data_IF_325486229902
#
_entry.id   IF_325486229902
#
_cell.length_a   1.000
_cell.length_b   1.000
_cell.length_c   1.000
_cell.angle_alpha   90.00
_cell.angle_beta   90.00
_cell.angle_gamma   90.00
#
_symmetry.space_group_name_H-M   'P 1'
#
loop_
_entity.id
_entity.type
_entity.pdbx_description
1 polymer ?
#
# COMPACT_ATOMS: atom_id res chain seq x y z
N UNK A 1 7.24 39.08 -8.02
CA UNK A 1 6.68 37.64 -8.89
C UNK A 1 6.55 37.19 -10.11
N UNK A 2 7.44 36.34 -10.67
CA UNK A 2 7.30 35.78 -12.40
C UNK A 2 5.70 34.98 -12.89
N UNK A 3 5.26 36.17 -13.38
CA UNK A 3 3.97 35.97 -13.67
C UNK A 3 4.18 34.42 -14.79
N UNK A 4 4.94 33.57 -14.90
CA UNK A 4 5.46 32.08 -15.30
C UNK A 4 4.79 31.03 -14.83
N UNK A 5 4.39 31.11 -13.39
CA UNK A 5 4.46 30.69 -12.73
C UNK A 5 2.66 30.18 -13.03
N UNK A 6 1.92 31.05 -13.10
CA UNK A 6 0.75 30.74 -13.42
C UNK A 6 0.19 30.72 -14.77
N UNK A 7 1.12 29.77 -15.59
CA UNK A 7 0.91 29.30 -16.92
C UNK A 7 0.52 27.61 -16.97
N UNK A 8 1.35 27.27 -16.11
CA UNK A 8 0.88 25.92 -15.49
C UNK A 8 0.96 25.62 -14.43
N UNK A 9 -0.44 25.60 -13.69
CA UNK A 9 -0.99 25.46 -12.00
C UNK A 9 -0.16 24.05 -11.74
N UNK A 10 -0.22 22.99 -12.26
CA UNK A 10 0.23 21.68 -12.08
C UNK A 10 1.41 21.54 -11.75
N UNK A 11 2.34 22.46 -12.04
CA UNK A 11 3.80 22.42 -11.66
C UNK A 11 4.08 22.75 -10.01
N UNK A 12 2.82 24.13 -9.99
CA UNK A 12 3.11 24.56 -9.12
C UNK A 12 2.67 23.76 -7.93
N UNK A 13 1.41 22.79 -8.48
CA UNK A 13 0.99 22.23 -7.09
C UNK A 13 1.89 20.76 -6.57
N UNK A 14 2.58 20.29 -7.56
CA UNK A 14 4.34 19.34 -7.44
C UNK A 14 4.67 19.72 -6.20
N UNK A 15 4.99 21.06 -6.63
CA UNK A 15 6.03 22.45 -5.59
C UNK A 15 5.19 22.10 -4.03
N UNK A 16 4.07 22.73 -4.09
CA UNK A 16 3.22 22.08 -3.04
C UNK A 16 3.40 21.18 -2.48
N UNK A 17 3.16 20.21 -3.29
CA UNK A 17 2.87 18.87 -2.84
C UNK A 17 4.37 18.39 -1.88
N UNK A 18 5.37 18.84 -2.72
CA UNK A 18 6.37 18.13 -2.46
C UNK A 18 6.97 19.22 -0.79
N UNK A 19 6.48 20.49 -0.62
CA UNK A 19 6.34 20.83 0.88
C UNK A 19 5.95 20.56 1.54
N UNK A 20 4.11 19.86 1.55
CA UNK A 20 3.37 19.28 2.37
C UNK A 20 4.44 18.16 3.00
N UNK A 21 4.80 17.46 1.58
CA UNK A 21 5.23 15.69 2.27
C UNK A 21 6.64 16.20 3.18
N UNK A 22 7.15 17.35 2.85
CA UNK A 22 8.12 17.84 3.96
C UNK A 22 7.84 18.27 5.41
N UNK A 23 6.79 18.66 5.47
CA UNK A 23 6.06 18.97 6.93
C UNK A 23 5.57 17.83 7.29
N UNK A 24 4.68 17.18 6.44
CA UNK A 24 4.55 15.50 7.00
C UNK A 24 5.47 14.98 7.27
N UNK A 25 6.83 14.21 7.16
CA UNK A 25 7.95 14.07 7.41
C UNK A 25 8.23 14.59 9.05
N UNK A 26 8.82 16.02 8.90
CA UNK A 26 9.34 16.79 10.73
C UNK A 26 8.23 17.05 11.27
N UNK A 27 7.30 16.58 11.02
CA UNK A 27 5.95 16.34 12.26
C UNK A 27 5.84 15.11 12.75
N UNK A 28 6.33 13.54 12.16
CA UNK A 28 6.13 12.35 11.89
C UNK A 28 7.41 12.05 12.99
N UNK A 29 8.52 12.60 12.55
CA UNK A 29 10.02 12.25 13.22
C UNK A 29 9.94 12.88 14.57
N UNK A 30 9.14 13.98 15.08
CA UNK A 30 9.05 14.33 16.18
C UNK A 30 7.79 13.78 17.21
N UNK A 31 7.35 12.51 16.38
CA UNK A 31 6.36 11.10 16.89
C UNK A 31 6.78 10.22 17.52
N UNK A 32 6.64 10.09 18.63
CA UNK A 32 7.42 8.08 19.24
C UNK A 32 6.68 6.95 18.06
N UNK A 33 7.42 6.54 17.82
CA UNK A 33 7.33 5.50 16.45
C UNK A 33 7.13 4.52 17.99
N UNK A 34 5.76 3.91 18.52
CA UNK A 34 5.14 2.61 19.24
C UNK A 34 5.45 1.54 18.44
N UNK A 35 4.25 1.48 17.65
CA UNK A 35 4.21 0.11 16.63
C UNK A 35 5.35 -0.07 15.72
N UNK A 36 5.79 0.68 15.12
CA UNK A 36 6.90 0.46 14.03
C UNK A 36 8.27 0.05 14.66
N UNK A 37 8.51 0.33 16.26
CA UNK A 37 9.56 -0.47 16.58
C UNK A 37 9.59 -1.61 17.29
N UNK A 38 8.85 -1.89 18.03
CA UNK A 38 8.27 -3.72 18.07
C UNK A 38 8.57 -4.03 16.70
N UNK A 39 8.56 -4.13 15.91
CA UNK A 39 8.36 -4.99 14.65
C UNK A 39 9.88 -5.08 13.95
N UNK A 40 10.28 -3.95 14.78
CA UNK A 40 12.31 -4.54 14.49
C UNK A 40 12.41 -5.29 15.41
N UNK A 41 11.98 -5.22 16.49
CA UNK A 41 12.43 -5.73 17.88
C UNK A 41 12.07 -7.58 17.81
N UNK A 42 11.27 -7.77 17.01
CA UNK A 42 10.05 -9.30 17.26
C UNK A 42 11.11 -9.60 15.92
N UNK A 43 11.60 -11.11 16.29
CA UNK A 43 12.69 -11.42 15.56
C UNK A 43 11.81 -13.52 15.52
N UNK A 44 12.68 -14.44 15.30
CA UNK A 44 12.18 -15.73 15.69
C UNK A 44 13.14 -16.88 16.68
N UNK A 45 13.44 -15.96 17.71
CA UNK A 45 14.12 -16.48 18.20
C UNK A 45 13.24 -17.65 19.24
N UNK A 46 12.14 -17.21 19.31
CA UNK A 46 11.09 -18.62 19.96
C UNK A 46 10.68 -19.24 18.94
N UNK A 47 10.78 -19.49 17.57
CA UNK A 47 10.64 -19.83 16.78
C UNK A 47 9.37 -19.35 15.36
N UNK A 48 8.70 -19.67 14.66
CA UNK A 48 8.11 -19.52 13.19
C UNK A 48 7.12 -18.23 14.15
N UNK A 49 7.00 -16.81 14.29
CA UNK A 49 6.10 -15.74 14.46
C UNK A 49 5.87 -15.19 13.44
N UNK A 50 4.08 -14.57 13.40
CA UNK A 50 3.79 -13.82 12.43
C UNK A 50 4.46 -12.29 12.34
N UNK A 51 4.51 -11.54 11.53
CA UNK A 51 4.69 -10.56 11.68
C UNK A 51 6.40 -10.21 12.11
N UNK A 52 7.60 -11.65 11.97
CA UNK A 52 8.69 -11.14 12.20
C UNK A 52 9.86 -11.18 11.24
N UNK A 53 9.28 -10.93 10.65
CA UNK A 53 10.44 -11.18 9.24
C UNK A 53 11.19 -9.90 9.43
N UNK A 54 10.80 -8.60 9.45
CA UNK A 54 11.93 -7.71 9.45
C UNK A 54 12.34 -7.33 10.13
N UNK A 55 12.09 -7.98 11.55
CA UNK A 55 13.10 -7.84 12.95
C UNK A 55 14.40 -9.12 13.25
N UNK A 56 13.54 -10.18 12.20
CA UNK A 56 14.52 -11.03 11.89
C UNK A 56 15.63 -10.61 10.74
N UNK A 57 15.30 -10.18 9.83
CA UNK A 57 16.32 -9.73 9.09
C UNK A 57 17.07 -8.39 9.56
N UNK A 58 16.64 -7.83 10.47
CA UNK A 58 17.29 -6.63 11.43
C UNK A 58 18.46 -7.12 11.87
N UNK A 59 17.97 -8.47 12.80
CA UNK A 59 18.82 -9.17 13.82
C UNK A 59 19.79 -10.13 13.36
N UNK A 60 20.00 -9.75 11.97
CA UNK A 60 21.48 -10.51 11.38
C UNK A 60 22.33 -9.19 11.12
N UNK A 61 22.15 -8.12 11.59
CA UNK A 61 22.86 -6.83 11.62
C UNK A 61 23.27 -6.42 12.53
N UNK A 62 22.36 -6.64 13.52
CA UNK A 62 22.40 -5.54 15.33
C UNK A 62 21.57 -6.65 16.12
N UNK A 63 22.37 -6.58 17.15
CA UNK A 63 21.63 -7.12 18.30
C UNK A 63 21.01 -6.24 19.29
N UNK A 64 21.61 -4.72 19.05
CA UNK A 64 20.85 -4.03 19.92
C UNK A 64 19.93 -3.43 19.12
N UNK A 65 18.29 -2.90 18.88
CA UNK A 65 18.06 -1.91 17.51
C UNK A 65 18.03 -0.90 18.01
N UNK A 66 18.61 0.32 17.83
CA UNK A 66 18.27 1.88 17.84
C UNK A 66 17.16 2.29 17.52
N UNK A 67 16.11 3.27 18.15
CA UNK A 67 15.02 3.59 17.71
C UNK A 67 14.95 4.26 16.31
N UNK A 68 16.10 4.98 16.02
CA UNK A 68 16.34 5.72 14.63
C UNK A 68 16.33 4.96 13.68
N UNK A 69 16.55 3.67 13.97
CA UNK A 69 16.37 2.64 12.39
C UNK A 69 15.30 2.68 11.21
N UNK A 70 14.02 2.43 13.00
CA UNK A 70 12.66 2.82 12.24
C UNK A 70 13.22 3.83 11.03
N UNK A 71 13.26 5.00 11.42
CA UNK A 71 13.15 6.10 10.33
C UNK A 71 13.95 6.36 9.26
N UNK A 72 15.32 5.17 9.73
CA UNK A 72 16.33 5.14 8.24
C UNK A 72 15.75 3.81 7.21
N UNK A 73 15.11 3.34 7.67
CA UNK A 73 14.76 1.79 6.78
C UNK A 73 13.47 2.31 6.54
N UNK A 74 12.81 3.22 6.86
CA UNK A 74 11.03 3.59 6.51
C UNK A 74 11.20 4.72 5.55
N UNK A 75 12.45 5.58 6.18
CA UNK A 75 12.69 6.74 5.08
C UNK A 75 13.35 5.90 3.81
N UNK A 76 14.50 5.06 3.49
CA UNK A 76 14.94 4.55 2.60
C UNK A 76 13.84 3.67 1.93
N UNK A 77 13.04 2.86 2.47
CA UNK A 77 12.00 2.27 1.39
C UNK A 77 10.83 3.31 0.86
N UNK A 78 10.58 4.20 1.25
CA UNK A 78 10.17 5.49 0.86
C UNK A 78 10.22 6.08 -0.39
N UNK A 79 11.68 6.33 0.10
CA UNK A 79 12.60 7.42 -1.36
C UNK A 79 12.47 6.47 -2.89
N UNK A 80 12.98 4.49 -2.24
CA UNK A 80 12.89 3.87 -3.50
C UNK A 80 11.65 3.47 -3.87
N UNK A 81 10.69 3.66 -3.05
CA UNK A 81 8.82 3.41 -3.09
C UNK A 81 8.62 4.72 -4.54
N UNK A 82 9.02 5.98 -4.19
CA UNK A 82 8.90 7.32 -5.13
C UNK A 82 9.69 6.61 -6.41
N UNK A 83 10.79 6.61 -6.46
CA UNK A 83 11.75 6.37 -7.15
C UNK A 83 10.89 5.42 -8.61
N UNK A 84 10.81 4.33 -7.88
CA UNK A 84 9.69 3.44 -8.41
C UNK A 84 8.67 3.71 -9.08
N UNK A 85 7.69 4.29 -8.43
CA UNK A 85 6.58 4.93 -8.30
C UNK A 85 6.77 5.61 -10.19
N UNK A 86 7.37 6.69 -9.67
CA UNK A 86 7.92 7.75 -10.80
C UNK A 86 8.14 7.21 -12.00
N UNK A 87 9.03 6.23 -11.80
CA UNK A 87 9.48 5.19 -13.61
C UNK A 87 8.73 4.39 -14.03
N UNK A 88 7.49 4.42 -12.98
CA UNK A 88 6.69 3.16 -13.54
C UNK A 88 5.78 4.23 -14.32
N UNK A 89 5.06 5.68 -13.98
CA UNK A 89 4.48 6.55 -13.92
C UNK A 89 4.72 7.03 -15.85
N UNK A 90 5.91 7.60 -15.68
CA UNK A 90 6.91 7.86 -16.74
C UNK A 90 6.51 6.40 -18.12
N UNK A 91 6.61 5.15 -17.46
CA UNK A 91 6.95 4.25 -18.63
C UNK A 91 5.32 3.72 -18.61
N UNK A 92 4.47 4.05 -17.90
CA UNK A 92 3.24 3.73 -18.17
C UNK A 92 2.19 4.87 -19.31
N UNK A 93 2.34 6.13 -18.95
CA UNK A 93 1.56 7.33 -19.36
C UNK A 93 2.47 8.58 -20.06
N UNK A 94 4.04 8.35 -19.69
CA UNK A 94 4.72 9.15 -20.34
C UNK A 94 4.87 10.44 -19.19
N UNK A 95 5.99 11.68 -19.27
CA UNK A 95 5.74 12.73 -18.61
C UNK A 95 5.56 13.99 -19.78
N UNK A 96 4.87 14.48 -20.25
CA UNK A 96 4.42 15.00 -20.94
C UNK A 96 3.57 16.07 -19.79
N UNK A 97 3.07 17.16 -20.47
CA UNK A 97 2.36 18.54 -20.23
C UNK A 97 0.92 17.79 -20.00
N UNK A 98 0.65 17.23 -21.00
CA UNK A 98 -0.35 16.23 -21.20
C UNK A 98 -1.11 15.46 -19.54
N UNK A 99 0.12 14.61 -19.25
CA UNK A 99 -0.37 14.19 -18.15
C UNK A 99 -0.04 14.60 -16.92
N UNK A 100 0.40 15.58 -16.44
CA UNK A 100 0.35 16.31 -15.07
C UNK A 100 -0.60 16.20 -14.66
N UNK A 101 -1.57 16.38 -15.05
CA UNK A 101 -3.07 16.28 -13.66
C UNK A 101 -3.37 14.97 -13.34
N UNK A 102 -3.22 13.87 -14.28
CA UNK A 102 -3.05 12.43 -13.79
C UNK A 102 -2.04 11.85 -12.69
N UNK A 103 -0.87 12.45 -12.94
CA UNK A 103 0.16 12.59 -12.28
C UNK A 103 -0.02 13.31 -10.73
N UNK A 104 -0.41 14.56 -10.72
CA UNK A 104 -1.19 15.61 -9.24
C UNK A 104 -2.12 14.49 -8.82
N UNK A 105 -3.27 13.79 -9.04
CA UNK A 105 -4.38 13.32 -8.84
C UNK A 105 -3.75 12.18 -7.76
N UNK A 106 -2.33 11.05 -8.39
CA UNK A 106 -2.25 9.70 -8.20
C UNK A 106 -1.12 10.73 -7.12
N UNK A 107 0.29 10.96 -7.40
CA UNK A 107 1.25 11.37 -6.67
C UNK A 107 0.64 11.99 -5.36
N UNK A 108 0.09 12.96 -5.91
CA UNK A 108 -0.54 14.41 -4.93
C UNK A 108 -2.04 13.63 -4.13
N UNK A 109 -2.49 12.53 -4.32
CA UNK A 109 -3.09 12.45 -3.70
C UNK A 109 -3.05 12.14 -1.90
N UNK A 110 -4.15 12.58 -0.93
CA UNK A 110 -4.04 11.89 0.51
C UNK A 110 -3.61 10.74 0.61
N UNK A 111 -4.30 9.75 -0.07
CA UNK A 111 -4.22 8.35 -0.19
C UNK A 111 -2.80 7.54 -0.47
N UNK A 112 -1.84 8.16 -1.29
CA UNK A 112 -0.71 7.61 -1.76
C UNK A 112 0.72 8.04 -0.75
N UNK A 113 1.37 8.72 -1.41
CA UNK A 113 3.02 9.23 -0.74
C UNK A 113 2.82 9.89 0.69
N UNK A 114 2.02 11.03 0.70
CA UNK A 114 1.92 11.54 1.82
C UNK A 114 1.05 10.71 3.24
N UNK A 115 0.01 9.98 2.97
CA UNK A 115 0.01 8.35 3.64
C UNK A 115 0.91 7.99 3.99
N UNK A 116 2.08 7.48 3.10
CA UNK A 116 2.87 5.96 3.56
C UNK A 116 4.22 7.20 4.48
N UNK A 117 4.37 8.82 4.24
CA UNK A 117 5.28 9.46 5.07
C UNK A 117 4.74 9.66 6.37
N UNK A 118 3.06 9.62 6.23
CA UNK A 118 2.65 9.37 8.15
C UNK A 118 2.44 8.63 8.42
N UNK A 119 2.32 7.48 7.95
CA UNK A 119 2.18 6.22 8.53
C UNK A 119 4.23 5.28 8.25
N UNK A 120 5.25 6.53 7.94
CA UNK A 120 6.30 6.01 8.16
C UNK A 120 6.80 4.84 9.49
N UNK A 121 7.49 3.85 8.68
CA UNK A 121 7.43 2.52 9.87
C UNK A 121 6.76 1.67 9.97
N UNK A 122 5.31 1.85 9.34
CA UNK A 122 4.51 0.81 8.89
C UNK A 122 4.68 0.25 7.41
N UNK A 123 4.60 -1.19 7.28
CA UNK A 123 5.13 -2.14 6.36
C UNK A 123 4.17 -1.91 5.43
N UNK A 124 3.41 -1.27 4.66
CA UNK A 124 2.12 -1.33 3.71
C UNK A 124 2.93 -0.83 2.55
N UNK A 125 4.09 0.25 2.55
CA UNK A 125 4.80 0.15 1.25
C UNK A 125 5.36 -0.34 1.08
N UNK A 126 6.15 -2.02 1.72
CA UNK A 126 6.79 -3.01 1.13
C UNK A 126 5.44 -3.66 -0.01
N UNK A 127 4.44 -3.05 0.33
CA UNK A 127 3.15 -3.97 -0.58
C UNK A 127 3.31 -2.97 -1.99
N UNK A 128 3.48 -1.86 -1.53
CA UNK A 128 3.35 -0.88 -2.89
C UNK A 128 4.36 -0.90 -3.62
N UNK A 129 5.45 -0.94 -2.86
CA UNK A 129 7.08 -1.18 -3.65
C UNK A 129 7.17 -2.37 -4.32
N UNK A 130 6.43 -3.66 -3.90
CA UNK A 130 7.04 -4.66 -4.55
C UNK A 130 5.77 -4.95 -5.93
N UNK A 131 4.54 -4.28 -5.96
CA UNK A 131 3.22 -4.37 -6.77
C UNK A 131 3.97 -3.47 -7.95
N UNK A 132 5.03 -2.30 -7.55
CA UNK A 132 5.11 -1.67 -8.09
C UNK A 132 6.69 -2.06 -9.34
N UNK A 133 7.60 -2.94 -8.66
CA UNK A 133 8.18 -3.63 -9.37
C UNK A 133 7.98 -4.87 -10.15
N UNK A 134 6.76 -5.20 -9.64
CA UNK A 134 5.90 -6.69 -10.48
C UNK A 134 5.31 -6.11 -11.80
N UNK A 135 4.78 -4.77 -11.97
CA UNK A 135 4.71 -3.79 -12.62
C UNK A 135 5.52 -3.53 -14.18
N UNK A 136 6.77 -3.03 -13.14
CA UNK A 136 8.17 -2.77 -13.68
C UNK A 136 8.82 -3.77 -14.90
N UNK A 137 9.20 -5.66 -14.30
CA UNK A 137 9.53 -5.98 -14.79
C UNK A 137 8.71 -7.05 -16.09
N UNK A 138 9.36 -7.53 -16.98
CA UNK A 138 9.13 -7.97 -18.21
C UNK A 138 7.94 -9.37 -17.85
N UNK A 139 6.58 -9.46 -17.99
CA UNK A 139 5.67 -10.46 -18.07
C UNK A 139 5.32 -12.05 -18.83
N UNK A 140 7.13 -12.39 -19.49
CA UNK A 140 7.12 -13.06 -20.22
C UNK A 140 7.38 -14.31 -20.04
N UNK A 141 7.32 -15.08 -18.71
CA UNK A 141 7.81 -16.20 -18.61
C UNK A 141 6.92 -16.72 -17.26
N UNK A 142 7.09 -17.90 -17.07
CA UNK A 142 6.48 -18.32 -15.45
C UNK A 142 7.31 -17.95 -14.51
N UNK A 143 8.47 -17.56 -14.53
CA UNK A 143 9.19 -16.89 -13.70
C UNK A 143 8.67 -15.79 -12.82
N UNK A 144 7.94 -15.13 -14.00
CA UNK A 144 7.20 -13.79 -13.27
C UNK A 144 6.04 -14.11 -12.28
N UNK A 145 5.52 -15.06 -12.56
CA UNK A 145 4.22 -15.65 -11.57
C UNK A 145 4.60 -16.25 -10.34
N UNK A 146 6.44 -17.34 -10.59
CA UNK A 146 6.83 -17.08 -9.14
C UNK A 146 7.34 -16.23 -8.32
N UNK A 147 7.62 -15.17 -8.95
CA UNK A 147 8.21 -13.41 -8.19
C UNK A 147 7.00 -13.20 -7.51
N UNK A 148 5.63 -13.12 -8.35
CA UNK A 148 4.58 -12.81 -7.72
C UNK A 148 4.35 -13.52 -5.97
N UNK A 149 4.55 -14.59 -6.22
CA UNK A 149 4.08 -15.65 -5.41
C UNK A 149 5.04 -15.35 -4.12
N UNK A 150 6.41 -14.86 -4.70
CA UNK A 150 7.63 -14.73 -3.69
C UNK A 150 7.43 -13.56 -3.02
N UNK A 151 7.16 -12.63 -3.48
CA UNK A 151 6.53 -11.28 -3.19
C UNK A 151 5.48 -11.59 -2.12
N UNK A 152 4.62 -12.20 -2.42
CA UNK A 152 2.95 -12.35 -1.85
C UNK A 152 3.41 -13.01 -0.19
N UNK A 153 4.96 -14.28 -0.57
CA UNK A 153 4.89 -14.82 0.48
C UNK A 153 5.73 -14.20 1.56
N UNK A 154 6.67 -13.04 0.84
CA UNK A 154 7.81 -11.97 2.07
C UNK A 154 6.34 -10.89 2.30
N UNK A 155 5.43 -10.82 2.07
CA UNK A 155 4.55 -9.84 2.48
C UNK A 155 3.48 -10.68 3.55
N UNK A 156 3.18 -11.68 3.01
CA UNK A 156 2.82 -12.00 4.68
C UNK A 156 3.48 -12.80 5.65
N UNK A 157 4.87 -13.00 5.16
CA UNK A 157 5.75 -13.13 6.24
C UNK A 157 6.24 -11.61 7.31
N UNK A 158 6.01 -10.31 6.28
CA UNK A 158 6.17 -9.38 7.35
C UNK A 158 4.57 -9.11 8.08
N UNK A 159 3.65 -9.18 7.19
CA UNK A 159 2.38 -8.83 7.95
C UNK A 159 0.95 -9.82 7.12
N UNK A 160 0.57 -10.81 7.55
CA UNK A 160 -0.33 -11.48 7.31
C UNK A 160 -1.29 -11.00 6.42
N UNK A 161 -2.17 -9.56 6.95
CA UNK A 161 -3.01 -9.06 6.30
C UNK A 161 -2.55 -8.53 4.91
N UNK A 162 -1.73 -8.91 4.52
CA UNK A 162 -1.39 -8.34 3.13
C UNK A 162 -2.00 -9.83 1.84
N UNK A 163 -2.45 -10.61 2.83
CA UNK A 163 -3.49 -11.43 1.94
C UNK A 163 -4.55 -10.87 1.45
N UNK A 164 -5.20 -10.09 1.89
CA UNK A 164 -6.00 -9.19 2.20
C UNK A 164 -6.21 -7.69 1.47
N UNK A 165 -4.77 -7.43 1.67
CA UNK A 165 -4.49 -6.23 1.16
C UNK A 165 -3.51 -5.84 -0.47
N UNK A 166 -2.80 -6.36 -0.75
CA UNK A 166 -1.82 -6.08 -1.95
C UNK A 166 -2.00 -7.42 -2.33
N UNK A 167 -2.28 -8.81 -1.62
CA UNK A 167 -2.13 -10.26 -2.72
C UNK A 167 -2.97 -10.13 -3.78
N UNK A 168 -4.22 -9.74 -3.51
CA UNK A 168 -5.29 -9.39 -4.44
C UNK A 168 -5.21 -8.98 -5.71
N UNK A 169 -3.68 -7.50 -5.72
CA UNK A 169 -3.67 -6.67 -6.37
C UNK A 169 -3.14 -7.63 -7.08
N UNK A 170 -1.76 -7.68 -6.46
CA UNK A 170 -0.44 -8.77 -6.95
C UNK A 170 -0.82 -9.74 -8.38
N UNK A 171 -1.90 -10.48 -7.44
CA UNK A 171 -2.67 -11.45 -8.48
C UNK A 171 -3.30 -11.29 -9.77
N UNK A 172 -4.39 -10.18 -9.59
CA UNK A 172 -5.12 -9.23 -10.86
C UNK A 172 -3.85 -9.03 -11.58
N UNK A 173 -2.73 -8.07 -11.23
CA UNK A 173 -1.54 -7.82 -12.05
C UNK A 173 -1.23 -9.17 -12.74
N UNK A 174 -1.08 -10.91 -12.29
CA UNK A 174 -0.54 -11.27 -13.00
C UNK A 174 -1.58 -12.02 -13.81
N UNK A 175 -3.06 -11.76 -13.74
CA UNK A 175 -4.05 -12.55 -14.48
C UNK A 175 -3.63 -11.68 -16.00
N UNK A 176 -3.72 -10.27 -15.41
CA UNK A 176 -3.62 -9.06 -16.74
C UNK A 176 -2.40 -9.68 -17.21
N UNK A 177 -1.44 -9.32 -16.78
CA UNK A 177 0.11 -9.06 -17.64
C UNK A 177 0.69 -10.60 -17.56
N UNK A 178 0.28 -11.35 -17.21
CA UNK A 178 0.60 -12.53 -17.96
C UNK A 178 -0.04 -13.77 -18.18
N UNK A 179 -0.86 -14.55 -17.57
CA UNK A 179 -2.13 -15.11 -18.12
C UNK A 179 -2.97 -14.64 -19.14
N UNK A 180 -3.54 -13.16 -19.55
CA UNK A 180 -4.53 -12.90 -20.44
C UNK A 180 -3.21 -12.30 -22.02
N UNK A 181 -2.16 -12.01 -21.97
CA UNK A 181 -1.26 -11.85 -22.58
C UNK A 181 -0.17 -13.06 -23.23
N UNK A 182 -0.29 -14.08 -22.90
CA UNK A 182 0.04 -15.34 -22.74
C UNK A 182 -0.69 -16.26 -23.47
N UNK A 183 -0.36 -17.13 -24.46
CA UNK A 183 -1.17 -18.52 -24.62
C UNK A 183 -1.46 -19.55 -23.36
N UNK A 184 -2.55 -19.72 -23.17
CA UNK A 184 -3.05 -20.10 -21.35
C UNK A 184 -2.62 -22.07 -21.72
N UNK A 185 -1.23 -22.42 -21.57
CA UNK A 185 -0.78 -23.26 -21.42
C UNK A 185 -1.12 -24.38 -20.12
N UNK A 186 -1.32 -25.99 -19.90
CA UNK A 186 -1.16 -26.59 -18.90
C UNK A 186 -0.37 -26.40 -17.42
N UNK A 187 0.86 -26.09 -18.25
CA UNK A 187 1.64 -25.79 -17.59
C UNK A 187 1.56 -24.74 -16.58
N UNK A 188 1.33 -24.25 -17.81
CA UNK A 188 1.35 -22.34 -16.98
C UNK A 188 0.43 -22.28 -15.98
N UNK A 189 -1.02 -22.56 -16.07
CA UNK A 189 -2.09 -22.76 -15.16
C UNK A 189 -1.55 -23.69 -13.96
N UNK A 190 -0.91 -24.77 -14.13
CA UNK A 190 -0.33 -25.86 -12.85
C UNK A 190 0.30 -24.71 -11.66
N UNK A 191 1.22 -24.36 -12.57
CA UNK A 191 2.13 -23.24 -11.55
C UNK A 191 1.71 -22.53 -11.44
N UNK A 192 0.36 -21.78 -11.73
CA UNK A 192 -0.01 -20.55 -10.96
C UNK A 192 -1.43 -21.33 -10.23
N UNK A 193 -1.18 -22.55 -9.81
CA UNK A 193 -2.28 -22.90 -8.79
C UNK A 193 -1.83 -23.23 -7.71
N UNK A 194 -0.54 -23.92 -8.05
CA UNK A 194 0.90 -24.50 -7.19
C UNK A 194 1.19 -23.10 -6.11
N UNK A 195 1.54 -21.85 -6.99
CA UNK A 195 1.87 -20.67 -6.58
C UNK A 195 1.13 -20.17 -5.61
N UNK A 196 -0.62 -19.97 -5.79
CA UNK A 196 -1.71 -19.79 -4.84
C UNK A 196 -2.17 -20.61 -3.81
N UNK A 197 -2.11 -21.74 -3.80
CA UNK A 197 -1.93 -23.13 -3.21
C UNK A 197 -0.29 -22.66 -2.12
N UNK A 198 0.88 -22.56 -2.34
CA UNK A 198 1.91 -21.70 -1.32
C UNK A 198 1.88 -20.48 -0.52
N UNK A 199 0.94 -19.78 -1.13
CA UNK A 199 1.01 -18.51 -0.39
C UNK A 199 -0.65 -18.71 0.55
N UNK A 200 -1.71 -19.30 0.08
CA UNK A 200 -2.27 -20.27 1.04
C UNK A 200 -2.29 -20.84 2.31
N UNK A 201 -1.38 -21.20 2.18
CA UNK A 201 -1.20 -22.52 3.21
C UNK A 201 -0.21 -21.56 3.72
N UNK A 202 0.64 -20.79 3.76
CA UNK A 202 1.16 -19.99 4.24
C UNK A 202 0.76 -19.27 5.20
N UNK A 203 -0.41 -18.57 4.38
CA UNK A 203 -1.04 -17.37 5.38
C UNK A 203 -1.71 -18.41 5.97
N UNK A 204 -2.22 -19.58 5.89
CA UNK A 204 -3.13 -20.26 7.10
C UNK A 204 -2.19 -20.46 8.24
N UNK A 205 -0.59 -20.55 8.34
CA UNK A 205 0.22 -21.33 8.96
C UNK A 205 0.46 -20.05 9.72
N UNK A 206 0.79 -18.74 9.39
CA UNK A 206 0.87 -17.27 9.66
C UNK A 206 -0.09 -16.74 10.77
N UNK A 207 -1.65 -17.34 10.25
CA UNK A 207 -2.60 -17.02 11.00
C UNK A 207 -2.90 -18.04 12.11
N UNK A 208 -2.59 -19.14 12.14
CA UNK A 208 -3.05 -20.33 13.16
C UNK A 208 -2.38 -20.61 13.84
N UNK A 209 -0.89 -20.89 13.14
CA UNK A 209 0.51 -21.49 14.11
C UNK A 209 1.60 -20.60 14.25
N UNK A 210 1.60 -18.77 14.24
CA UNK A 210 2.55 -17.80 14.31
C UNK A 210 2.01 -17.34 15.50
N UNK A 211 1.79 -17.38 16.60
CA UNK A 211 1.24 -16.64 17.69
C UNK A 211 2.53 -17.27 18.68
N UNK A 212 2.86 -16.17 19.29
CA UNK A 212 4.30 -16.90 20.21
C UNK A 212 3.14 -17.71 21.48
N UNK A 213 4.54 -18.38 21.87
CA UNK A 213 3.89 -19.37 22.64
C UNK A 213 4.50 -19.32 24.17
N UNK A 214 5.88 -18.42 24.21
CA UNK A 214 5.93 -18.22 25.74
C UNK A 214 4.96 -16.93 26.38
N UNK A 215 5.41 -17.29 27.45
CA UNK A 215 4.62 -16.26 28.43
C UNK A 215 4.99 -14.90 27.82
N UNK A 216 4.16 -13.54 28.25
CA UNK A 216 3.93 -12.43 27.62
C UNK A 216 5.19 -11.40 28.38
N UNK A 217 5.07 -11.89 29.53
CA UNK A 217 6.48 -11.22 30.08
C UNK A 217 7.96 -11.74 29.62
N UNK A 218 7.83 -12.71 29.43
CA UNK A 218 9.33 -13.58 28.80
C UNK A 218 9.48 -12.46 27.79
N UNK A 219 8.81 -13.01 26.47
CA UNK A 219 8.39 -12.21 25.51
C UNK A 219 9.17 -10.59 26.08
N UNK A 220 8.47 -10.00 26.42
CA UNK A 220 8.67 -8.75 26.68
C UNK A 220 10.28 -8.09 27.15
N UNK A 221 10.19 -9.23 28.44
CA UNK A 221 11.88 -9.06 28.17
C UNK A 221 12.73 -9.52 27.64
N UNK A 222 12.69 -10.37 26.17
CA UNK A 222 13.42 -10.53 25.19
C UNK A 222 13.61 -9.36 24.19
N UNK A 223 12.23 -8.86 24.18
CA UNK A 223 12.01 -7.68 23.26
C UNK A 223 13.27 -6.39 24.09
N UNK A 224 12.39 -6.35 25.38
CA UNK A 224 13.62 -5.40 26.18
C UNK A 224 15.34 -5.53 26.25
N UNK A 225 15.58 -6.58 25.88
CA UNK A 225 16.73 -7.01 26.02
C UNK A 225 17.58 -6.61 24.76
N UNK A 226 16.68 -6.88 23.65
CA UNK A 226 17.41 -6.22 21.68
C UNK A 226 17.37 -4.70 21.87
N UNK A 227 16.38 -3.74 22.99
CA UNK A 227 16.50 -2.21 22.45
C UNK A 227 18.11 -2.11 22.84
N UNK A 228 18.39 -1.04 22.55
CA UNK A 228 19.39 0.28 22.28
C UNK A 228 19.29 1.04 23.84
N UNK A 229 17.81 1.65 24.65
CA UNK A 229 17.84 2.21 24.92
C UNK A 229 16.19 1.07 26.03
N UNK A 230 16.75 0.78 26.86
CA UNK A 230 16.06 -0.28 27.35
C UNK A 230 15.10 0.35 28.47
N UNK A 231 15.55 1.65 28.99
CA UNK A 231 14.35 2.84 29.74
C UNK A 231 13.26 2.66 29.48
N UNK A 232 13.27 2.70 28.28
CA UNK A 232 12.02 3.34 26.91
C UNK A 232 11.16 1.76 26.98
N UNK A 233 10.39 1.65 27.85
CA UNK A 233 9.60 0.82 27.94
C UNK A 233 8.19 1.21 27.56
N UNK A 234 7.61 2.28 27.55
CA UNK A 234 6.74 3.16 26.64
C UNK A 234 6.61 2.50 25.50
N UNK A 235 7.94 2.18 24.90
CA UNK A 235 7.83 1.77 23.48
C UNK A 235 7.38 0.47 23.09
N UNK A 236 7.15 -0.62 24.22
CA UNK A 236 6.94 -1.90 24.15
C UNK A 236 4.80 -2.16 24.29
N UNK A 237 4.76 -1.15 24.87
CA UNK A 237 2.79 -1.11 25.22
C UNK A 237 2.12 -1.85 24.35
N UNK A 238 2.40 -1.66 22.72
CA UNK A 238 1.93 -2.83 21.93
C UNK A 238 2.43 -4.04 21.62
N UNK A 239 2.82 -4.71 22.61
CA UNK A 239 3.87 -6.05 22.97
C UNK A 239 2.29 -7.08 22.48
N UNK A 240 0.83 -6.76 22.74
CA UNK A 240 0.20 -7.90 23.00
C UNK A 240 -0.28 -8.32 21.36
N UNK A 241 -0.34 -7.54 20.50
CA UNK A 241 -0.38 -7.76 19.53
C UNK A 241 0.11 -9.23 19.11
N UNK A 242 0.84 -9.37 18.98
CA UNK A 242 1.52 -10.85 18.97
C UNK A 242 0.90 -12.04 19.82
N UNK A 243 -0.06 -11.71 20.54
CA UNK A 243 -0.75 -12.99 21.55
C UNK A 243 -2.60 -12.68 20.97
N UNK A 244 -2.76 -11.46 20.61
CA UNK A 244 -3.93 -10.97 20.23
C UNK A 244 -4.89 -12.07 19.05
N UNK A 245 -5.90 -12.56 19.62
CA UNK A 245 -6.74 -13.40 18.72
C UNK A 245 -7.65 -12.38 17.88
N UNK A 246 -8.05 -13.50 16.86
CA UNK A 246 -9.23 -12.20 15.89
C UNK A 246 -10.35 -12.18 16.45
N UNK A 247 -10.84 -13.13 17.24
CA UNK A 247 -11.97 -12.64 17.94
C UNK A 247 -11.98 -11.23 19.00
N UNK A 248 -10.79 -10.88 19.73
CA UNK A 248 -10.46 -9.70 19.85
C UNK A 248 -10.41 -8.39 18.67
N UNK A 249 -9.88 -9.13 18.32
CA UNK A 249 -9.34 -8.07 16.83
C UNK A 249 -11.05 -7.36 16.47
N UNK A 250 -12.09 -8.11 16.17
CA UNK A 250 -13.17 -8.05 15.91
C UNK A 250 -13.90 -7.39 16.92
N UNK A 251 -13.84 -7.84 18.13
CA UNK A 251 -14.64 -7.13 19.50
C UNK A 251 -14.28 -5.88 19.42
N UNK A 252 -12.78 -5.22 19.51
CA UNK A 252 -12.13 -3.94 19.83
C UNK A 252 -12.76 -3.26 18.47
N UNK A 253 -12.87 -3.99 17.04
CA UNK A 253 -12.80 -2.54 15.99
C UNK A 253 -14.50 -2.58 15.68
N UNK A 254 -15.60 -3.65 16.63
CA UNK A 254 -17.13 -3.22 16.34
C UNK A 254 -17.35 -2.28 17.74
N UNK A 255 -16.69 -2.31 18.78
CA UNK A 255 -16.58 -1.14 20.13
C UNK A 255 -16.25 0.03 19.51
N UNK A 256 -15.76 0.07 18.54
CA UNK A 256 -14.84 1.21 17.95
C UNK A 256 -15.44 1.60 17.02
N UNK A 257 -16.60 1.01 16.00
CA UNK A 257 -17.13 1.25 14.92
C UNK A 257 -17.71 2.36 14.65
N UNK A 258 -19.10 3.09 16.10
CA UNK A 258 -19.50 4.07 16.35
C UNK A 258 -18.96 5.37 15.95
N UNK A 259 -17.36 5.47 16.38
CA UNK A 259 -16.67 6.67 16.29
C UNK A 259 -16.14 6.94 14.45
N UNK A 260 -15.42 5.64 14.38
CA UNK A 260 -14.98 5.61 12.70
C UNK A 260 -15.80 5.93 11.75
N UNK A 261 -17.13 5.66 11.97
CA UNK A 261 -18.11 5.59 10.96
C UNK A 261 -18.48 7.38 11.07
N UNK A 262 -17.78 7.84 11.68
CA UNK A 262 -18.35 9.21 11.24
C UNK A 262 -16.93 9.69 10.07
N UNK A 263 -16.05 9.61 10.33
CA UNK A 263 -14.78 9.48 9.11
C UNK A 263 -15.69 9.34 7.56
N UNK A 264 -16.42 7.73 7.09
CA UNK A 264 -16.92 7.97 6.28
C UNK A 264 -17.51 9.07 5.04
N UNK A 265 -18.18 10.13 5.86
CA UNK A 265 -18.29 11.24 4.97
C UNK A 265 -17.10 12.09 4.68
N UNK A 266 -15.90 12.40 4.96
CA UNK A 266 -14.70 12.74 4.84
C UNK A 266 -14.27 11.76 3.76
N UNK A 267 -14.18 10.43 4.08
CA UNK A 267 -13.58 9.49 2.84
C UNK A 267 -14.25 9.52 1.74
N UNK A 268 -15.79 9.23 1.69
CA UNK A 268 -16.53 9.84 0.50
C UNK A 268 -15.76 11.01 -0.09
N UNK A 269 -15.92 12.19 0.47
CA UNK A 269 -15.70 13.52 -0.26
C UNK A 269 -14.50 13.10 -0.76
N UNK A 270 -13.28 12.73 -0.15
CA UNK A 270 -11.78 12.41 -0.69
C UNK A 270 -11.80 11.74 -1.95
N UNK A 271 -12.72 11.02 -1.88
CA UNK A 271 -12.90 9.61 -3.49
C UNK A 271 -13.32 10.40 -4.02
N UNK A 272 -14.29 11.48 -4.19
CA UNK A 272 -15.27 11.83 -5.00
C UNK A 272 -14.18 13.40 -5.84
N UNK A 273 -13.63 14.03 -4.92
CA UNK A 273 -12.52 15.28 -5.37
C UNK A 273 -11.46 14.21 -6.13
N UNK A 274 -11.49 13.06 -6.34
CA UNK A 274 -10.65 12.11 -7.29
C UNK A 274 -12.09 11.74 -8.63
N UNK A 275 -12.70 13.04 -8.73
CA UNK A 275 -13.67 12.28 -9.85
C UNK A 275 -13.01 12.14 -11.25
N UNK A 276 -12.36 13.21 -11.43
CA UNK A 276 -11.11 13.23 -12.77
C UNK A 276 -10.55 11.66 -13.16
N UNK A 277 -9.78 11.10 -12.01
CA UNK A 277 -9.00 10.56 -11.75
C UNK A 277 -10.38 8.77 -12.30
N UNK A 278 -11.13 8.83 -11.36
CA UNK A 278 -11.79 7.53 -11.66
C UNK A 278 -12.61 7.41 -12.84
N UNK A 279 -13.05 8.85 -13.59
CA UNK A 279 -13.78 9.15 -14.46
C UNK A 279 -12.47 8.84 -15.73
N UNK A 280 -11.34 9.18 -16.18
CA UNK A 280 -10.21 8.28 -16.84
C UNK A 280 -10.36 7.40 -17.02
N UNK A 281 -10.15 6.08 -15.47
CA UNK A 281 -9.92 4.73 -14.87
C UNK A 281 -10.88 4.24 -15.83
N UNK A 282 -12.55 4.48 -16.04
CA UNK A 282 -13.69 3.59 -16.53
C UNK A 282 -13.76 4.06 -18.27
N UNK A 283 -13.03 5.28 -18.50
CA UNK A 283 -12.73 4.96 -19.58
C UNK A 283 -11.30 4.35 -20.44
N UNK A 284 -10.35 3.94 -19.39
CA UNK A 284 -9.58 3.20 -19.55
C UNK A 284 -9.91 1.63 -19.81
N UNK A 285 -11.24 1.54 -18.64
CA UNK A 285 -11.15 -0.11 -19.11
C UNK A 285 -12.27 0.11 -20.51
N UNK A 286 -13.36 0.99 -20.71
CA UNK A 286 -14.27 1.02 -21.80
C UNK A 286 -13.79 1.11 -23.09
N UNK A 287 -12.10 1.65 -23.24
CA UNK A 287 -11.34 1.56 -24.39
C UNK A 287 -10.39 0.08 -24.42
N UNK A 288 -10.47 -1.00 -23.46
CA UNK A 288 -9.66 -2.19 -23.64
C UNK A 288 -10.41 -2.84 -25.25
N UNK A 289 -9.70 -3.52 -25.92
CA UNK A 289 -10.19 -4.14 -27.39
C UNK A 289 -10.76 -4.87 -27.34
N UNK A 290 -10.82 -6.16 -25.88
CA UNK A 290 -11.07 -7.26 -25.58
C UNK A 290 -12.46 -7.18 -24.05
N UNK A 291 -13.61 -7.76 -24.62
CA UNK A 291 -14.39 -7.10 -23.65
C UNK A 291 -14.19 -8.30 -22.23
N UNK A 292 -13.54 -9.45 -22.63
CA UNK A 292 -13.26 -10.53 -21.75
C UNK A 292 -11.98 -9.60 -20.70
N UNK A 293 -11.14 -9.17 -21.26
CA UNK A 293 -10.21 -8.06 -20.28
C UNK A 293 -10.81 -6.89 -19.55
N UNK A 294 -12.38 -6.55 -20.08
CA UNK A 294 -13.05 -5.24 -19.77
C UNK A 294 -13.93 -6.57 -18.09
N UNK A 295 -14.35 -7.27 -18.39
CA UNK A 295 -14.79 -8.09 -17.49
C UNK A 295 -13.83 -8.49 -16.22
N UNK A 296 -12.72 -8.80 -16.63
CA UNK A 296 -12.12 -9.36 -15.63
C UNK A 296 -11.16 -8.13 -14.95
N UNK A 297 -11.19 -6.84 -15.63
CA UNK A 297 -10.61 -5.85 -14.75
C UNK A 297 -11.92 -5.65 -13.71
N UNK A 298 -12.90 -5.56 -14.09
CA UNK A 298 -13.85 -5.25 -13.06
C UNK A 298 -13.87 -6.11 -11.83
N UNK A 299 -14.02 -7.59 -11.99
CA UNK A 299 -14.02 -8.32 -11.28
C UNK A 299 -12.71 -8.49 -10.46
N UNK A 300 -11.42 -8.29 -11.09
CA UNK A 300 -10.20 -7.93 -9.97
C UNK A 300 -10.73 -6.47 -8.83
N UNK A 301 -11.16 -5.22 -9.32
CA UNK A 301 -11.32 -4.34 -8.28
C UNK A 301 -12.59 -4.90 -7.82
N UNK A 302 -13.37 -5.71 -8.06
CA UNK A 302 -14.63 -6.26 -7.05
C UNK A 302 -14.19 -7.12 -5.76
N UNK A 303 -12.97 -7.42 -6.35
CA UNK A 303 -12.36 -8.62 -5.55
C UNK A 303 -11.30 -7.97 -4.65
N UNK A 304 -10.73 -7.30 -5.25
CA UNK A 304 -10.09 -5.98 -4.21
C UNK A 304 -10.68 -5.62 -3.06
N UNK A 305 -11.85 -4.70 -4.10
CA UNK A 305 -12.82 -3.85 -3.02
C UNK A 305 -13.19 -4.95 -1.86
N UNK A 306 -13.83 -6.04 -2.12
CA UNK A 306 -14.17 -6.93 -1.36
C UNK A 306 -13.29 -7.43 0.09
N UNK A 307 -11.92 -7.58 -0.36
CA UNK A 307 -10.90 -7.80 0.21
C UNK A 307 -10.58 -6.94 1.40
N UNK A 308 -10.82 -5.38 0.67
CA UNK A 308 -10.49 -4.51 2.02
C UNK A 308 -11.79 -4.27 3.22
N UNK A 309 -13.32 -4.32 2.27
CA UNK A 309 -14.31 -4.24 2.90
C UNK A 309 -14.38 -5.47 4.01
N UNK A 310 -13.92 -6.37 4.32
CA UNK A 310 -13.11 -7.95 5.07
C UNK A 310 -12.46 -7.28 6.15
N UNK A 311 -11.27 -6.43 5.72
CA UNK A 311 -10.48 -5.69 6.63
C UNK A 311 -11.31 -4.43 7.84
N UNK A 312 -12.43 -3.35 7.01
CA UNK A 312 -12.79 -2.28 7.35
C UNK A 312 -13.77 -3.30 8.53
N UNK A 313 -14.46 -4.68 8.82
CA UNK A 313 -14.71 -5.33 9.47
C UNK A 313 -14.64 -5.74 10.53
N UNK A 314 -13.29 -6.20 9.85
CA UNK A 314 -12.40 -7.30 11.15
C UNK A 314 -11.27 -6.87 12.17
N UNK A 315 -10.81 -4.91 11.26
CA UNK A 315 -9.70 -4.50 11.94
C UNK A 315 -9.51 -3.26 11.69
N UNK A 316 -9.92 -2.63 13.12
CA UNK A 316 -9.57 -1.00 13.56
C UNK A 316 -8.28 -0.32 12.76
N UNK A 317 -8.47 0.45 11.48
CA UNK A 317 -7.10 1.64 10.86
C UNK A 317 -7.71 1.90 9.47
N UNK A 318 -9.03 2.72 9.67
CA UNK A 318 -9.86 3.04 8.34
C UNK A 318 -8.92 3.76 7.40
N UNK A 319 -8.20 4.84 7.76
CA UNK A 319 -7.69 5.47 7.38
C UNK A 319 -6.79 4.71 6.91
N UNK A 320 -5.92 3.98 7.00
CA UNK A 320 -4.89 3.04 6.63
C UNK A 320 -5.40 2.18 5.23
N UNK A 321 -6.69 1.92 5.71
CA UNK A 321 -7.43 0.54 4.49
C UNK A 321 -7.97 1.14 3.45
N UNK A 322 -8.10 2.90 4.14
CA UNK A 322 -8.96 3.31 2.70
C UNK A 322 -7.68 3.41 1.28
N UNK A 323 -6.63 4.28 2.44
CA UNK A 323 -5.70 4.76 1.87
C UNK A 323 -4.98 3.52 0.38
N UNK A 324 -4.39 2.51 1.44
CA UNK A 324 -3.92 1.40 0.65
C UNK A 324 -4.76 0.26 -0.58
N UNK A 325 -6.38 0.97 0.16
CA UNK A 325 -7.55 0.43 -1.38
C UNK A 325 -7.41 1.13 -2.35
N UNK A 326 -6.98 3.14 -2.31
CA UNK A 326 -6.82 3.82 -3.09
C UNK A 326 -5.50 3.65 -4.19
N UNK A 327 -4.25 3.36 -3.14
CA UNK A 327 -3.40 2.76 -3.72
C UNK A 327 -3.37 1.23 -4.34
N UNK A 328 -4.07 0.26 -4.20
CA UNK A 328 -4.41 -0.60 -4.90
C UNK A 328 -4.76 -0.49 -6.51
N UNK A 329 -5.84 0.48 -6.34
CA UNK A 329 -6.41 0.92 -7.49
C UNK A 329 -6.11 1.87 -8.33
N UNK A 330 -5.13 2.31 -8.07
CA UNK A 330 -3.90 3.18 -8.53
C UNK A 330 -2.76 2.43 -9.31
N UNK A 331 -2.68 1.42 -8.90
CA UNK A 331 -1.69 0.16 -9.52
C UNK A 331 -2.10 -0.69 -10.51
N UNK A 332 -3.76 -0.93 -10.52
CA UNK A 332 -4.71 -1.22 -11.18
C UNK A 332 -5.22 -0.40 -12.54
N UNK A 333 -5.12 1.05 -12.08
CA UNK A 333 -5.17 1.68 -13.36
C UNK A 333 -3.98 1.72 -14.63
N UNK A 334 -2.77 1.65 -13.81
CA UNK A 334 -1.51 1.29 -14.43
C UNK A 334 -1.50 -0.18 -15.31
N UNK A 335 -1.87 -0.95 -14.66
CA UNK A 335 -1.83 -2.70 -15.22
C UNK A 335 -2.76 -2.91 -16.49
N UNK A 336 -3.86 -1.97 -15.89
CA UNK A 336 -5.31 -1.65 -17.22
C UNK A 336 -4.81 -1.08 -18.37
N UNK A 337 -3.91 -0.21 -18.23
CA UNK A 337 -2.96 0.51 -19.16
C UNK A 337 -2.30 -0.24 -20.58
N UNK A 338 -1.62 -0.97 -19.49
CA UNK A 338 -0.77 -1.91 -20.16
C UNK A 338 -1.50 -2.63 -21.18
N UNK A 339 -2.99 -3.24 -21.10
CA UNK A 339 -3.07 -3.95 -21.96
C UNK A 339 -3.99 -2.98 -23.19
N UNK A 340 -3.96 -4.18 -24.23
CA UNK A 340 -4.44 -3.54 -25.61
C UNK A 340 -5.47 -3.03 -25.73
N UNK A 341 -5.74 -1.29 -26.21
CA UNK A 341 -6.75 -0.62 -26.55
C UNK A 341 -7.31 -0.86 -27.33
N UNK A 342 -8.88 -0.26 -28.25
CA UNK A 342 -9.49 -0.47 -29.32
C UNK A 342 -9.09 1.15 -29.68
N UNK A 343 -9.05 1.82 -28.87
CA UNK A 343 -9.20 3.26 -29.29
C UNK A 343 -8.34 4.29 -28.05
N UNK A 344 -7.51 5.51 -28.20
CA UNK A 344 -6.93 6.08 -27.55
C UNK A 344 -7.89 6.56 -26.32
N UNK A 345 -7.68 6.87 -25.31
CA UNK A 345 -8.44 7.52 -24.44
C UNK A 345 -7.61 9.14 -24.04
N UNK A 346 -8.45 9.85 -23.70
CA UNK A 346 -7.88 11.46 -23.59
C UNK A 346 -7.42 11.37 -22.16
N UNK A 347 -6.73 12.21 -22.14
CA UNK A 347 -5.94 12.95 -20.90
C UNK A 347 -6.97 13.83 -20.33
N UNK A 348 -6.67 13.73 -18.93
CA UNK A 348 -7.30 14.58 -18.15
C UNK A 348 -7.42 15.70 -18.52
N UNK A 349 -8.61 17.52 -18.97
CA UNK A 349 -8.32 17.86 -19.31
C UNK A 349 -7.36 19.28 -17.95
N UNK A 350 -6.32 19.61 -18.76
CA UNK A 350 -5.34 20.33 -18.19
C UNK A 350 -5.96 22.07 -17.55
N UNK A 351 -7.12 22.02 -18.99
CA UNK A 351 -7.96 23.97 -18.44
C UNK A 351 -8.82 23.82 -17.94
N UNK A 352 -9.78 22.73 -17.22
CA UNK A 352 -11.01 22.22 -17.35
C UNK A 352 -10.41 23.05 -15.41
N UNK A 353 -11.56 24.71 -15.40
CA UNK A 353 -11.44 24.62 -14.13
C UNK A 353 -12.01 24.14 -12.87
N UNK A 354 -12.60 23.20 -13.07
CA UNK A 354 -13.51 22.35 -11.97
C UNK A 354 -11.95 21.23 -11.23
N UNK A 355 -11.54 20.48 -12.95
CA UNK A 355 -10.19 19.98 -12.78
C UNK A 355 -8.99 20.41 -12.01
N UNK A 356 -8.86 21.57 -12.10
CA UNK A 356 -7.74 22.38 -11.45
C UNK A 356 -8.45 22.49 -10.12
N UNK A 357 -9.45 22.90 -9.52
CA UNK A 357 -9.65 23.05 -8.30
C UNK A 357 -9.94 21.80 -7.40
N UNK A 358 -10.11 20.54 -7.97
CA UNK A 358 -9.72 19.12 -7.27
C UNK A 358 -8.59 19.24 -7.06
N UNK A 359 -7.34 19.68 -8.24
CA UNK A 359 -5.79 19.13 -7.68
C UNK A 359 -5.59 19.70 -6.97
N UNK A 360 -6.36 21.21 -6.56
CA UNK A 360 -5.14 22.31 -5.43
C UNK A 360 -6.16 21.55 -4.40
N UNK A 361 -7.23 20.88 -3.92
CA UNK A 361 -7.44 20.45 -2.89
C UNK A 361 -7.00 19.22 -2.94
N UNK A 362 -6.58 17.98 -3.26
CA UNK A 362 -6.25 17.28 -3.03
C UNK A 362 -5.33 17.27 -2.91
N UNK A 363 -4.16 18.32 -3.76
CA UNK A 363 -2.83 18.23 -2.98
C UNK A 363 -2.32 18.96 -1.47
N UNK A 364 -3.44 20.23 -1.23
CA UNK A 364 -3.45 20.59 0.09
C UNK A 364 -3.81 19.76 1.18
N UNK A 365 -4.32 19.03 0.51
CA UNK A 365 -5.12 18.02 2.05
C UNK A 365 -3.68 16.67 2.45
N UNK A 366 -2.86 16.90 3.85
CA UNK A 366 -1.88 16.19 3.88
C UNK A 366 -2.11 14.98 3.98
N UNK A 367 -3.21 14.10 4.75
CA UNK A 367 -3.28 12.57 4.71
C UNK A 367 -4.81 11.93 4.98
N UNK A 368 -5.20 10.95 5.33
CA UNK A 368 -6.40 10.67 5.59
C UNK A 368 -6.13 10.98 6.85
N UNK A 369 -7.41 11.03 7.68
CA UNK A 369 -7.20 10.37 9.17
C UNK A 369 -8.78 10.23 10.08
N UNK A 370 -8.44 9.88 11.12
CA UNK A 370 -9.60 8.93 11.62
C UNK A 370 -10.26 9.90 12.49
N UNK A 371 -9.91 10.43 13.64
CA UNK A 371 -10.19 10.76 14.68
C UNK A 371 -10.25 12.78 14.56
N UNK A 372 -10.07 13.33 13.55
CA UNK A 372 -9.77 14.84 13.29
C UNK A 372 -9.87 14.86 11.55
N UNK A 373 -10.45 16.05 11.18
CA UNK A 373 -10.56 16.27 10.21
C UNK A 373 -9.12 17.63 10.56
N UNK A 374 -8.03 17.52 9.79
CA UNK A 374 -7.11 18.45 9.69
C UNK A 374 -7.33 19.76 10.17
#
# INVERSE_FOLDING_TARGET
>A
MNLRVWENPWRLMLAVNAAVLVGVFLHKIALPPFVPYIHLLVDYHYGFTKRALIGAIVSLFTDKVPVWLVFALAGAVWLVTLALFVKLFQRTFGFDDAHWPLFIFIAGSPFFLKNFMHTLGHFDIYGCALTIVLLLIPARSVLYVLIAALFSILLILVHHIFVLMYVPTIAAIVVLRFYLMQRVMPRNIAVGLIALAAVGILFLVAQFAGTVEVPYDEFIRHLQSRMADPSRTDLLQFGYIWYQPLSKEFADTWARMPSNILGVPVFALLIWLHAPLWRYFTRLIGALANELHRRIVFAALIMISAGYFVMFVTVFDYSRWISNWAVCTFLMLHATKMLPASKDVPPIPSDDRKTTIFGWIVTLIPRVGIVRPF
#
